data_IF_879783863207
#
_entry.id   IF_879783863207
#
_cell.length_a   1.000
_cell.length_b   1.000
_cell.length_c   1.000
_cell.angle_alpha   90.00
_cell.angle_beta   90.00
_cell.angle_gamma   90.00
#
_symmetry.space_group_name_H-M   'P 1'
#
loop_
_entity.id
_entity.type
_entity.pdbx_description
1 polymer ?
#
# COMPACT_ATOMS: atom_id res chain seq x y z
N UNK A 1 24.30 -24.88 5.56
CA UNK A 1 24.54 -25.10 4.17
C UNK A 1 23.97 -25.85 3.74
N UNK A 2 22.69 -25.74 2.67
CA UNK A 2 21.63 -26.11 2.56
C UNK A 2 21.02 -25.43 1.06
N UNK A 3 21.09 -25.45 0.23
CA UNK A 3 20.61 -24.65 -0.96
C UNK A 3 19.63 -25.60 -1.20
N UNK A 4 17.64 -24.73 -0.79
CA UNK A 4 16.96 -25.24 -1.72
C UNK A 4 16.61 -24.88 -3.22
N UNK A 5 16.84 -25.62 -3.79
CA UNK A 5 16.91 -25.21 -5.31
C UNK A 5 14.94 -25.31 -6.07
N UNK A 6 14.88 -24.00 -6.25
CA UNK A 6 13.29 -24.18 -6.85
C UNK A 6 13.83 -24.39 -8.90
N UNK A 7 12.61 -25.18 -8.82
CA UNK A 7 12.68 -25.75 -10.47
C UNK A 7 10.83 -25.27 -10.65
N UNK A 8 10.95 -24.46 -11.16
CA UNK A 8 8.93 -24.19 -11.66
C UNK A 8 8.97 -25.21 -12.94
N UNK A 9 8.49 -26.08 -13.64
CA UNK A 9 7.73 -26.07 -14.40
C UNK A 9 7.24 -25.69 -15.21
N UNK A 10 6.92 -24.74 -16.40
CA UNK A 10 5.94 -24.93 -16.63
C UNK A 10 5.35 -26.12 -18.34
N UNK A 11 4.47 -26.36 -18.22
CA UNK A 11 3.91 -27.44 -19.27
C UNK A 11 2.56 -26.45 -20.41
N UNK A 12 3.37 -26.01 -20.67
CA UNK A 12 2.20 -25.63 -22.29
C UNK A 12 1.63 -26.71 -22.71
N UNK A 13 0.62 -27.03 -22.87
CA UNK A 13 -0.41 -28.02 -23.85
C UNK A 13 -1.42 -26.85 -24.69
N UNK A 14 -0.89 -26.96 -26.48
CA UNK A 14 -1.42 -26.00 -26.88
C UNK A 14 -2.85 -26.05 -26.97
N UNK A 15 -3.17 -24.96 -27.84
CA UNK A 15 -5.07 -24.89 -28.21
C UNK A 15 -6.11 -24.99 -26.92
N UNK A 16 -6.24 -23.38 -27.06
CA UNK A 16 -7.22 -22.41 -26.34
C UNK A 16 -7.97 -23.34 -25.76
N UNK A 17 -8.31 -22.84 -23.94
CA UNK A 17 -8.69 -23.61 -22.86
C UNK A 17 -8.22 -22.26 -21.84
N UNK A 18 -8.81 -21.56 -20.86
CA UNK A 18 -8.61 -21.06 -19.38
C UNK A 18 -7.43 -21.77 -18.55
N UNK A 19 -6.40 -21.43 -18.23
CA UNK A 19 -5.42 -21.67 -17.67
C UNK A 19 -5.84 -21.90 -16.44
N UNK A 20 -6.01 -22.91 -15.54
CA UNK A 20 -6.35 -23.36 -14.50
C UNK A 20 -4.65 -22.92 -13.73
N UNK A 21 -4.60 -21.99 -12.73
CA UNK A 21 -3.08 -22.07 -11.79
C UNK A 21 -3.19 -23.04 -11.12
N UNK A 22 -2.83 -23.76 -11.19
CA UNK A 22 -2.65 -24.64 -10.01
C UNK A 22 -1.27 -24.39 -9.15
N UNK A 23 -2.03 -23.80 -7.90
CA UNK A 23 -0.83 -23.44 -6.96
C UNK A 23 -0.84 -24.60 -6.29
N UNK A 24 0.73 -25.29 -6.01
CA UNK A 24 0.52 -26.52 -5.22
C UNK A 24 1.25 -25.49 -4.09
N UNK A 25 0.54 -25.65 -2.96
CA UNK A 25 0.55 -25.12 -1.55
C UNK A 25 1.82 -24.57 -0.89
N UNK A 26 2.48 -23.97 -1.09
CA UNK A 26 3.31 -23.37 -0.44
C UNK A 26 2.73 -21.91 0.30
N UNK A 27 2.24 -22.26 1.95
CA UNK A 27 2.07 -21.59 2.61
C UNK A 27 2.77 -20.43 3.02
N UNK A 28 2.48 -19.29 2.31
CA UNK A 28 2.75 -17.95 2.27
C UNK A 28 2.28 -17.39 3.70
N UNK A 29 2.77 -16.99 4.57
CA UNK A 29 2.71 -16.42 6.03
C UNK A 29 3.22 -15.09 5.62
N UNK A 30 2.59 -14.11 6.05
CA UNK A 30 3.25 -12.66 6.60
C UNK A 30 3.71 -13.34 7.72
N UNK A 31 4.81 -13.88 8.03
CA UNK A 31 5.66 -14.16 9.40
C UNK A 31 5.67 -13.69 9.83
N UNK A 32 6.21 -12.08 9.83
CA UNK A 32 6.64 -11.24 10.52
C UNK A 32 5.23 -10.55 10.95
N UNK A 33 4.53 -10.09 11.95
CA UNK A 33 4.03 -8.94 12.32
C UNK A 33 4.41 -7.94 12.43
N UNK A 34 3.74 -6.54 11.67
CA UNK A 34 4.88 -5.38 11.87
C UNK A 34 3.14 -4.47 12.53
N UNK A 35 4.05 -4.46 14.22
CA UNK A 35 3.10 -3.70 15.24
C UNK A 35 3.35 -2.58 15.44
N UNK A 36 3.94 -1.98 14.50
CA UNK A 36 4.30 -0.25 14.68
C UNK A 36 3.73 0.53 13.65
N UNK A 37 3.23 -0.07 12.58
CA UNK A 37 2.31 0.58 11.40
C UNK A 37 0.87 0.71 11.75
N UNK A 38 0.62 2.33 11.69
CA UNK A 38 -0.80 2.71 11.45
C UNK A 38 -1.38 2.95 9.95
N UNK A 39 -2.56 2.84 9.59
CA UNK A 39 -3.27 3.13 8.02
C UNK A 39 -4.46 3.76 8.74
N UNK A 40 -4.58 4.96 7.45
CA UNK A 40 -5.94 5.72 7.70
C UNK A 40 -6.71 6.10 6.44
N UNK A 41 -7.22 5.64 5.59
CA UNK A 41 -7.77 5.75 4.97
C UNK A 41 -8.37 7.16 4.15
N UNK A 42 -8.07 7.57 3.58
CA UNK A 42 -8.41 8.69 2.99
C UNK A 42 -9.60 8.86 1.80
N UNK A 43 -10.52 9.00 1.76
CA UNK A 43 -11.45 9.86 0.48
C UNK A 43 -11.06 11.15 0.22
N UNK A 44 -10.75 11.83 -1.10
CA UNK A 44 -10.59 13.20 -1.65
C UNK A 44 -11.12 13.49 -2.84
N UNK A 45 -12.36 14.17 -2.79
CA UNK A 45 -13.21 14.56 -3.85
C UNK A 45 -12.13 15.88 -4.39
N UNK A 46 -11.51 15.88 -5.70
CA UNK A 46 -10.93 16.97 -6.07
C UNK A 46 -12.42 17.94 -6.78
N UNK A 47 -12.09 18.80 -6.62
CA UNK A 47 -13.34 19.96 -7.12
C UNK A 47 -12.35 20.29 -8.55
N UNK A 48 -13.43 20.34 -9.50
CA UNK A 48 -13.38 20.52 -10.83
C UNK A 48 -12.43 21.89 -11.02
N UNK A 49 -12.15 22.80 -10.00
CA UNK A 49 -11.54 24.00 -10.49
C UNK A 49 -10.33 23.77 -10.82
N UNK A 50 -9.33 24.24 -11.60
CA UNK A 50 -8.09 23.85 -11.59
C UNK A 50 -7.02 24.27 -10.50
N UNK A 51 -7.64 24.12 -9.33
CA UNK A 51 -6.35 24.30 -8.37
C UNK A 51 -6.22 23.19 -7.00
N UNK A 52 -7.10 21.86 -7.98
CA UNK A 52 -6.82 20.56 -7.40
C UNK A 52 -6.76 20.99 -5.49
N UNK A 53 -7.87 21.37 -5.18
CA UNK A 53 -8.35 21.30 -3.49
C UNK A 53 -8.07 19.97 -3.06
N UNK A 54 -7.55 19.28 -1.86
CA UNK A 54 -7.38 17.92 -1.18
C UNK A 54 -8.61 18.70 -0.16
N UNK A 55 -9.67 18.36 0.05
CA UNK A 55 -10.48 17.92 1.07
C UNK A 55 -10.81 17.18 1.88
N UNK A 56 -9.80 17.02 2.92
CA UNK A 56 -9.96 15.71 3.85
C UNK A 56 -11.16 15.69 5.16
N UNK A 57 -12.08 14.98 5.46
CA UNK A 57 -12.30 15.03 6.55
C UNK A 57 -12.15 15.34 8.28
N UNK A 58 -12.79 16.08 8.70
CA UNK A 58 -12.32 16.62 10.28
C UNK A 58 -11.87 15.06 10.88
N UNK A 59 -12.75 13.84 10.63
CA UNK A 59 -12.67 13.35 11.48
C UNK A 59 -11.28 12.60 11.17
N UNK A 60 -10.74 12.33 10.06
CA UNK A 60 -9.88 11.62 9.23
C UNK A 60 -8.17 12.33 9.60
N UNK A 61 -8.38 13.70 9.79
CA UNK A 61 -7.60 14.58 10.50
C UNK A 61 -7.05 14.63 11.46
N UNK A 62 -8.05 13.84 12.46
CA UNK A 62 -8.54 14.04 14.19
C UNK A 62 -7.71 12.76 14.34
N UNK A 63 -7.92 11.44 13.73
CA UNK A 63 -7.15 10.27 13.63
C UNK A 63 -6.06 10.05 13.36
N UNK A 64 -5.38 10.92 12.14
CA UNK A 64 -3.99 11.54 11.69
C UNK A 64 -3.02 12.06 13.13
N UNK A 65 -4.01 12.66 13.99
CA UNK A 65 -3.25 13.60 14.88
C UNK A 65 -2.96 12.49 16.12
N UNK A 66 -4.10 11.35 16.24
CA UNK A 66 -3.90 10.73 17.60
C UNK A 66 -2.94 9.76 17.16
N UNK A 67 -2.70 9.03 16.00
CA UNK A 67 -1.61 8.64 15.62
C UNK A 67 -0.17 8.72 15.57
N UNK A 68 0.04 10.34 15.18
CA UNK A 68 1.12 10.76 14.95
C UNK A 68 1.80 11.36 16.63
N UNK A 69 0.88 10.82 16.99
CA UNK A 69 1.16 11.92 19.04
C UNK A 69 1.84 10.34 19.17
N UNK A 70 1.47 9.09 19.02
CA UNK A 70 1.38 7.93 19.46
C UNK A 70 3.18 7.49 19.24
N UNK A 71 4.04 6.91 20.61
CA UNK A 71 5.25 6.65 20.32
C UNK A 71 5.41 5.57 19.71
N UNK A 72 4.69 4.55 19.58
CA UNK A 72 4.94 3.10 19.48
C UNK A 72 4.38 2.97 17.79
N UNK A 73 3.77 4.34 17.11
CA UNK A 73 3.38 4.19 15.42
C UNK A 73 4.91 4.44 14.94
N UNK A 74 5.35 3.84 14.41
CA UNK A 74 6.82 4.20 13.20
C UNK A 74 6.58 4.29 12.60
N UNK A 75 5.37 3.81 11.35
CA UNK A 75 4.85 4.13 9.77
C UNK A 75 3.69 4.68 10.40
N UNK A 76 3.38 6.10 9.36
CA UNK A 76 1.66 5.87 9.27
C UNK A 76 1.21 6.22 7.76
N UNK A 77 0.67 5.06 7.59
CA UNK A 77 0.23 4.88 5.70
C UNK A 77 -1.46 5.65 5.43
N UNK A 78 -1.00 6.33 4.75
CA UNK A 78 -2.22 7.19 4.45
C UNK A 78 -2.53 7.07 2.38
N UNK A 79 -3.49 6.08 2.87
CA UNK A 79 -4.10 4.89 0.68
C UNK A 79 -4.88 6.41 0.95
N UNK A 80 -4.82 6.95 -0.31
CA UNK A 80 -5.66 8.35 -0.63
C UNK A 80 -6.50 7.77 -1.73
N UNK A 81 -8.09 7.90 -1.86
CA UNK A 81 -8.83 7.68 -2.83
C UNK A 81 -9.27 9.35 -3.80
N UNK A 82 -9.09 9.43 -4.92
CA UNK A 82 -9.33 10.63 -5.61
C UNK A 82 -10.85 9.79 -6.79
N UNK A 83 -11.64 10.40 -5.85
CA UNK A 83 -12.80 10.54 -7.00
C UNK A 83 -13.36 9.24 -7.37
N UNK A 84 -13.11 8.69 -6.53
CA UNK A 84 -13.80 7.07 -6.23
C UNK A 84 -12.79 6.27 -7.65
N UNK A 85 -12.04 6.66 -7.86
CA UNK A 85 -11.31 5.96 -9.28
C UNK A 85 -9.76 5.32 -9.27
N UNK A 86 -8.93 6.88 -8.67
CA UNK A 86 -7.77 6.46 -8.43
C UNK A 86 -6.74 6.44 -7.38
N UNK A 87 -6.21 5.71 -7.15
CA UNK A 87 -5.59 5.47 -5.80
C UNK A 87 -3.93 5.90 -5.69
N UNK A 88 -3.86 7.10 -4.64
CA UNK A 88 -2.22 7.66 -4.65
C UNK A 88 -2.07 6.96 -2.86
N UNK A 89 -1.24 7.46 -2.78
CA UNK A 89 -0.33 7.66 -1.33
C UNK A 89 0.14 8.96 -0.34
N UNK A 90 0.11 8.79 0.77
CA UNK A 90 1.55 9.37 1.70
C UNK A 90 1.75 8.37 2.24
N UNK A 91 2.70 8.47 3.08
CA UNK A 91 3.44 7.71 4.56
C UNK A 91 3.95 8.72 4.82
N UNK A 92 3.96 8.62 6.53
CA UNK A 92 5.00 9.21 7.49
C UNK A 92 5.96 8.39 8.01
N UNK A 93 6.75 8.33 8.06
CA UNK A 93 8.03 7.78 8.64
C UNK A 93 8.63 8.75 10.02
N UNK A 94 8.29 8.58 10.93
CA UNK A 94 8.35 9.25 12.07
C UNK A 94 9.94 8.84 12.67
N UNK A 95 10.20 7.71 12.58
CA UNK A 95 12.27 7.85 12.97
C UNK A 95 12.83 8.41 11.98
N UNK A 96 12.64 8.19 10.42
CA UNK A 96 13.38 9.40 9.56
C UNK A 96 13.18 10.45 9.59
N UNK A 97 11.97 11.00 9.96
CA UNK A 97 11.65 12.32 9.76
C UNK A 97 10.69 12.56 8.76
N UNK A 98 10.56 12.21 7.93
CA UNK A 98 10.32 11.67 6.19
C UNK A 98 8.63 11.71 6.01
N UNK A 99 8.09 12.53 5.75
CA UNK A 99 6.90 11.89 4.34
C UNK A 99 7.05 12.04 2.87
N UNK A 100 6.20 11.10 2.82
CA UNK A 100 6.39 10.52 1.20
C UNK A 100 5.26 10.98 0.37
N UNK A 101 5.41 11.24 -0.50
CA UNK A 101 4.48 10.92 -1.76
C UNK A 101 4.47 9.81 -2.88
N UNK A 102 3.42 9.43 -3.12
CA UNK A 102 3.26 8.70 -4.18
C UNK A 102 2.71 8.33 -5.12
N UNK A 103 2.04 8.40 -6.23
CA UNK A 103 0.96 8.40 -7.40
C UNK A 103 1.94 7.88 -8.62
N UNK A 104 1.53 6.40 -8.55
CA UNK A 104 2.11 5.66 -9.83
C UNK A 104 1.85 5.94 -11.36
N UNK A 105 0.71 7.03 -11.20
CA UNK A 105 0.06 7.17 -12.22
C UNK A 105 1.07 8.90 -12.63
N UNK A 106 1.11 9.20 -11.71
CA UNK A 106 1.88 10.97 -12.08
C UNK A 106 1.10 11.44 -12.49
N UNK A 107 -0.26 11.81 -11.78
CA UNK A 107 -1.36 12.80 -12.26
C UNK A 107 -0.79 14.46 -11.83
N UNK A 108 -0.92 15.06 -12.51
CA UNK A 108 -0.70 16.38 -11.87
C UNK A 108 -1.65 17.22 -10.84
N UNK A 109 -2.65 16.85 -11.42
CA UNK A 109 -4.17 17.25 -9.92
C UNK A 109 -3.65 16.63 -8.88
N UNK A 110 -3.41 15.38 -8.66
CA UNK A 110 -3.13 14.28 -7.75
C UNK A 110 -1.79 14.84 -7.22
N UNK A 111 -0.82 14.99 -7.68
CA UNK A 111 0.24 15.45 -6.99
C UNK A 111 0.00 16.88 -6.12
N UNK A 112 -0.36 17.42 -6.61
CA UNK A 112 -1.08 18.85 -5.89
C UNK A 112 -1.78 18.41 -5.12
N UNK A 113 -2.93 18.15 -5.21
CA UNK A 113 -3.54 17.18 -3.85
C UNK A 113 -3.00 16.65 -2.71
N UNK A 114 -1.88 15.78 -2.99
CA UNK A 114 -1.22 15.15 -2.10
C UNK A 114 -0.15 15.69 -1.05
N UNK A 115 0.63 16.96 -2.42
CA UNK A 115 1.58 18.30 -1.46
C UNK A 115 0.71 18.65 -0.78
N UNK A 116 -0.67 19.37 -0.95
CA UNK A 116 -1.72 19.99 -0.13
C UNK A 116 -1.71 19.32 1.60
N UNK A 117 -2.02 17.82 1.12
CA UNK A 117 -2.57 16.99 2.62
C UNK A 117 -1.11 17.16 3.18
N UNK A 118 0.38 16.53 2.53
CA UNK A 118 1.22 16.54 3.22
C UNK A 118 1.85 18.09 4.01
N UNK A 119 1.16 19.06 3.48
CA UNK A 119 1.63 20.20 4.43
C UNK A 119 0.74 20.46 5.49
N UNK A 120 -0.71 19.84 5.35
CA UNK A 120 -1.91 19.56 6.39
C UNK A 120 -1.40 18.50 7.63
N UNK A 121 -0.95 17.43 7.04
CA UNK A 121 -0.42 16.32 7.91
C UNK A 121 0.90 16.84 8.18
N UNK A 122 1.94 18.04 8.44
CA UNK A 122 3.04 18.03 8.74
C UNK A 122 2.33 19.40 9.84
N UNK A 123 1.56 20.38 9.54
CA UNK A 123 1.48 20.90 10.48
C UNK A 123 0.53 20.05 12.11
N UNK A 124 0.41 18.85 12.09
CA UNK A 124 0.50 18.21 13.17
C UNK A 124 1.45 17.08 13.34
N UNK A 125 2.78 17.08 13.01
CA UNK A 125 3.50 16.01 13.33
C UNK A 125 4.29 17.54 14.44
N UNK A 126 5.23 16.71 15.45
CA UNK A 126 5.76 17.40 15.82
C UNK A 126 7.27 17.44 15.19
N UNK A 127 7.93 19.01 15.31
CA UNK A 127 9.15 18.82 15.07
C UNK A 127 9.30 19.13 13.11
N UNK A 128 10.93 19.31 12.56
CA UNK A 128 10.57 19.41 11.24
C UNK A 128 10.43 17.98 10.36
N UNK A 129 10.01 17.97 10.02
CA UNK A 129 10.25 16.62 8.60
C UNK A 129 10.18 16.82 7.39
N UNK A 130 10.97 16.37 6.58
CA UNK A 130 11.32 16.11 4.95
C UNK A 130 9.79 15.74 4.52
N UNK A 131 10.00 15.95 3.02
CA UNK A 131 8.93 15.21 2.14
C UNK A 131 9.95 14.89 0.96
N UNK A 132 8.94 13.58 0.57
CA UNK A 132 9.93 12.99 -0.91
C UNK A 132 9.02 12.60 -1.80
N UNK A 133 8.95 12.83 -2.87
CA UNK A 133 8.21 12.52 -3.86
C UNK A 133 8.54 11.43 -4.79
N UNK A 134 8.18 10.27 -4.30
CA UNK A 134 8.45 9.00 -5.34
C UNK A 134 7.95 9.13 -6.82
N UNK A 135 9.17 8.60 -7.22
CA UNK A 135 9.13 8.96 -8.99
C UNK A 135 9.45 7.45 -9.80
N UNK A 136 9.05 6.50 -8.97
CA UNK A 136 9.08 5.08 -9.60
C UNK A 136 8.44 3.98 -8.23
N UNK A 137 8.05 3.04 -8.41
CA UNK A 137 8.00 2.67 -9.86
C UNK A 137 6.32 3.66 -10.49
N UNK A 138 6.03 3.55 -11.91
CA UNK A 138 5.41 3.69 -12.61
C UNK A 138 4.41 3.05 -13.22
N UNK A 139 2.90 2.83 -12.85
CA UNK A 139 2.26 2.15 -13.59
C UNK A 139 2.25 2.42 -15.06
N UNK A 140 1.55 1.33 -15.94
CA UNK A 140 1.08 1.72 -17.66
C UNK A 140 -0.07 1.84 -17.66
N UNK A 141 -1.07 0.88 -16.78
CA UNK A 141 -2.27 0.47 -16.74
C UNK A 141 -3.45 1.68 -16.58
N UNK A 142 -4.13 1.04 -16.33
CA UNK A 142 -5.46 2.08 -15.39
C UNK A 142 -6.46 1.46 -14.04
N UNK A 143 -5.73 -0.19 -13.96
CA UNK A 143 -6.49 -0.52 -12.78
C UNK A 143 -5.60 -0.92 -11.64
N UNK A 144 -4.22 -0.60 -11.60
CA UNK A 144 -3.06 -1.12 -10.55
C UNK A 144 -2.83 -0.07 -9.60
N UNK A 145 -3.61 1.09 -9.92
CA UNK A 145 -2.81 1.88 -8.67
C UNK A 145 -3.17 1.38 -7.57
N UNK A 146 -4.07 1.06 -7.20
CA UNK A 146 -3.93 0.59 -5.50
C UNK A 146 -2.91 -0.69 -5.24
N UNK A 147 -3.00 -1.51 -6.52
CA UNK A 147 -1.85 -2.83 -5.76
C UNK A 147 -0.44 -1.73 -5.87
N UNK A 148 -0.26 -1.21 -6.49
CA UNK A 148 0.86 -0.03 -6.41
C UNK A 148 0.67 0.67 -5.07
N UNK A 149 -0.10 1.21 -4.57
CA UNK A 149 -0.05 1.98 -3.35
C UNK A 149 0.34 0.78 -2.62
N UNK A 150 0.03 -0.40 -2.28
CA UNK A 150 0.51 -1.72 -1.56
C UNK A 150 1.37 -2.07 -1.61
N UNK A 151 2.36 -1.70 -3.12
CA UNK A 151 3.74 -2.24 -2.57
C UNK A 151 4.47 -0.84 -2.14
N UNK A 152 3.94 -0.06 -2.81
CA UNK A 152 4.96 1.32 -1.96
C UNK A 152 4.72 1.10 -0.70
N UNK A 153 3.86 0.94 -0.10
CA UNK A 153 3.98 0.28 1.47
C UNK A 153 4.61 -0.84 2.37
N UNK A 154 4.44 -1.77 1.48
CA UNK A 154 5.17 -3.26 2.08
C UNK A 154 6.96 -2.61 1.48
N UNK A 155 7.03 -2.13 0.28
CA UNK A 155 8.57 -1.54 0.22
C UNK A 155 9.41 -0.72 1.71
N UNK A 156 8.51 0.05 2.39
CA UNK A 156 8.58 1.17 3.13
C UNK A 156 8.99 -0.27 4.44
N UNK A 157 8.55 -1.24 4.45
CA UNK A 157 8.42 -1.98 6.13
C UNK A 157 9.70 -3.34 5.67
N UNK A 158 9.76 -3.89 4.17
CA UNK A 158 10.05 -4.97 4.14
C UNK A 158 11.08 -4.90 2.98
N UNK A 159 12.60 -5.76 3.02
CA UNK A 159 12.89 -6.28 2.02
C UNK A 159 12.49 -7.15 1.00
N UNK A 160 11.59 -7.93 1.39
CA UNK A 160 10.89 -8.68 0.68
C UNK A 160 10.12 -8.78 -0.22
N UNK A 161 9.62 -7.05 -0.67
CA UNK A 161 8.61 -6.83 -1.02
C UNK A 161 8.74 -7.20 -2.64
N UNK A 162 7.63 -7.45 -3.55
CA UNK A 162 7.98 -8.13 -4.52
C UNK A 162 8.72 -7.07 -5.71
N UNK A 163 9.26 -7.33 -6.83
CA UNK A 163 10.34 -6.41 -7.76
C UNK A 163 9.23 -6.64 -9.40
N UNK A 164 8.96 -7.87 -9.39
CA UNK A 164 8.73 -8.38 -10.76
C UNK A 164 7.78 -7.46 -10.92
N UNK A 165 7.21 -6.30 -12.09
CA UNK A 165 6.16 -5.56 -12.10
C UNK A 165 5.59 -5.90 -13.85
N UNK A 166 6.32 -6.71 -13.90
CA UNK A 166 5.69 -7.43 -15.26
C UNK A 166 4.09 -7.77 -14.96
N UNK A 167 2.93 -7.91 -16.20
CA UNK A 167 2.21 -8.26 -16.01
C UNK A 167 1.93 -9.39 -15.75
N UNK A 168 2.16 -10.19 -15.90
CA UNK A 168 2.06 -11.82 -15.00
C UNK A 168 2.88 -11.65 -13.30
N UNK A 169 3.86 -10.26 -13.07
CA UNK A 169 4.24 -10.22 -11.66
C UNK A 169 3.44 -9.20 -11.05
N UNK A 170 2.86 -8.82 -11.62
CA UNK A 170 1.14 -7.63 -11.17
C UNK A 170 0.69 -8.49 -10.83
N UNK A 171 0.07 -9.69 -11.17
CA UNK A 171 -1.38 -10.74 -11.38
C UNK A 171 -0.77 -11.29 -9.74
N UNK A 172 0.73 -11.60 -9.64
CA UNK A 172 0.87 -12.61 -8.84
C UNK A 172 0.58 -11.51 -7.43
N UNK A 173 0.82 -10.12 -7.54
CA UNK A 173 1.16 -9.43 -6.22
C UNK A 173 -0.50 -9.22 -6.04
N UNK A 174 -1.10 -9.25 -6.82
CA UNK A 174 -2.59 -9.01 -6.22
C UNK A 174 -2.97 -10.73 -6.00
N UNK A 175 -2.74 -11.42 -6.20
CA UNK A 175 -2.83 -12.64 -5.53
C UNK A 175 -2.27 -13.17 -3.74
N UNK A 176 -1.03 -12.31 -3.94
CA UNK A 176 -0.42 -12.27 -2.83
C UNK A 176 -0.94 -11.20 -1.63
N UNK A 177 -1.55 -10.35 -1.95
CA UNK A 177 -2.20 -9.23 -1.50
C UNK A 177 -4.07 -9.85 -1.06
N UNK A 178 -4.63 -10.41 -1.79
CA UNK A 178 -5.68 -11.15 -1.45
C UNK A 178 -5.35 -12.46 -0.59
N UNK A 179 -4.12 -12.91 -0.96
CA UNK A 179 -3.95 -14.43 -0.04
C UNK A 179 -3.76 -13.79 1.51
N UNK A 180 -3.18 -12.63 1.87
CA UNK A 180 -2.72 -11.95 2.78
C UNK A 180 -3.82 -11.46 3.66
N UNK A 181 -4.81 -11.07 3.19
CA UNK A 181 -6.20 -10.65 3.41
C UNK A 181 -7.16 -11.92 3.96
N UNK A 182 -7.09 -13.24 3.27
CA UNK A 182 -7.95 -14.24 3.32
C UNK A 182 -7.20 -14.76 4.71
N UNK A 183 -5.73 -15.08 4.66
CA UNK A 183 -5.48 -15.56 6.06
C UNK A 183 -5.05 -14.61 7.24
N UNK A 184 -5.71 -13.59 7.21
CA UNK A 184 -5.80 -12.57 8.41
C UNK A 184 -7.35 -12.64 9.24
N UNK A 185 -8.45 -13.64 8.55
CA UNK A 185 -9.26 -14.59 8.92
C UNK A 185 -9.25 -14.36 10.46
N UNK A 186 -9.91 -14.30 11.26
CA UNK A 186 -9.97 -14.11 12.79
C UNK A 186 -10.19 -16.06 12.58
N UNK A 187 -9.15 -16.72 13.69
CA UNK A 187 -9.30 -17.99 13.65
C UNK A 187 -10.40 -17.84 14.94
N UNK A 188 -11.99 -18.84 14.28
CA UNK A 188 -12.46 -18.95 15.30
C UNK A 188 -12.45 -19.61 17.01
N UNK A 189 -12.21 -18.28 17.75
CA UNK A 189 -12.45 -18.80 19.24
C UNK A 189 -12.17 -20.21 19.40
N UNK A 190 -11.31 -21.11 19.73
CA UNK A 190 -11.66 -22.30 20.18
C UNK A 190 -12.38 -22.21 21.83
N UNK A 191 -13.29 -22.36 21.10
CA UNK A 191 -14.17 -23.06 22.81
C UNK A 191 -13.25 -23.40 24.17
N UNK A 192 -12.94 -23.15 24.65
CA UNK A 192 -12.52 -24.32 25.80
C UNK A 192 -14.02 -25.04 26.01
N UNK A 193 -13.83 -26.18 25.57
CA UNK A 193 -14.89 -27.16 26.38
C UNK A 193 -14.46 -27.01 27.87
N UNK A 194 -15.71 -27.07 28.64
CA UNK A 194 -15.56 -27.34 30.15
C UNK A 194 -15.75 -28.78 30.34
#
# INVERSE_FOLDING_TARGET
MESIRNVSTVHQSGRGKTGVISVTSGHMFLERSYTNITTVLLSVATSTTSEGVANVDDKAMEEIRSYVEHDSVKFLFLPVNFNSSHWACLAVDKESKTTYIYDSMNGRKTGKALMQLVTKVKCSLQGSYAHQIAKAPRQKDDNNCGVFVCLFFWKMVSSDAPTDLSPTGLTMLRWKILMAVMNISPQPKRRLRG
#
